data_IF_312702938206
#
_entry.id   IF_312702938206
#
_cell.length_a   1.000
_cell.length_b   1.000
_cell.length_c   1.000
_cell.angle_alpha   90.00
_cell.angle_beta   90.00
_cell.angle_gamma   90.00
#
_symmetry.space_group_name_H-M   'P 1'
#
loop_
_entity.id
_entity.type
_entity.pdbx_description
1 polymer ?
#
# COMPACT_ATOMS: atom_id res chain seq x y z
N UNK A 1 1.96 -19.16 -0.84
CA UNK A 1 1.81 -18.05 -0.42
C UNK A 1 2.89 -17.46 0.51
N UNK A 2 3.51 -16.70 0.15
CA UNK A 2 4.55 -15.48 0.47
C UNK A 2 4.59 -15.19 1.70
N UNK A 3 5.16 -15.10 2.36
CA UNK A 3 5.11 -14.10 3.88
C UNK A 3 5.88 -13.25 3.96
N UNK A 4 5.82 -12.27 4.20
CA UNK A 4 6.67 -10.42 3.92
C UNK A 4 6.15 -9.93 5.16
N UNK A 5 7.82 -8.91 5.86
CA UNK A 5 7.29 -7.74 6.34
C UNK A 5 7.42 -6.58 6.10
N UNK A 6 6.63 -5.62 6.98
CA UNK A 6 6.32 -4.07 6.55
C UNK A 6 7.82 -3.62 7.21
N UNK A 7 8.48 -2.89 7.13
CA UNK A 7 9.65 -2.23 7.66
C UNK A 7 9.55 -1.63 8.71
N UNK A 8 9.91 -1.89 9.97
CA UNK A 8 10.74 -1.20 10.72
C UNK A 8 12.07 -1.21 10.00
N UNK A 9 12.55 -1.93 8.93
CA UNK A 9 14.15 -2.03 8.80
C UNK A 9 14.96 -2.36 9.29
N UNK A 10 14.66 -3.18 10.33
CA UNK A 10 15.67 -3.83 10.85
C UNK A 10 15.87 -5.20 10.78
N UNK A 11 16.40 -5.01 9.08
CA UNK A 11 17.07 -6.49 9.20
C UNK A 11 18.02 -7.05 9.68
N UNK A 12 18.71 -6.54 10.39
CA UNK A 12 19.73 -6.85 11.24
C UNK A 12 18.79 -7.63 12.20
N UNK A 13 18.51 -7.27 12.92
CA UNK A 13 17.42 -7.82 14.27
C UNK A 13 16.33 -8.92 13.58
N UNK A 14 15.88 -9.11 12.36
CA UNK A 14 14.99 -10.03 11.38
C UNK A 14 16.21 -11.55 11.31
N UNK A 15 17.60 -10.86 11.02
CA UNK A 15 18.89 -11.74 10.91
C UNK A 15 19.35 -12.21 12.17
N UNK A 16 18.92 -11.78 12.84
CA UNK A 16 19.38 -12.27 14.46
C UNK A 16 18.40 -13.16 15.28
N UNK A 17 17.19 -12.94 14.74
CA UNK A 17 16.60 -13.64 15.83
C UNK A 17 15.40 -14.88 14.44
N UNK A 18 16.69 -15.09 13.85
CA UNK A 18 16.27 -15.88 12.43
C UNK A 18 15.27 -15.94 11.51
N UNK A 19 14.66 -15.05 11.56
CA UNK A 19 13.42 -14.62 10.82
C UNK A 19 13.92 -14.37 9.24
N UNK A 20 13.41 -14.90 8.38
CA UNK A 20 13.77 -15.05 6.91
C UNK A 20 12.30 -14.94 5.96
N UNK A 21 11.56 -13.24 6.10
CA UNK A 21 10.78 -13.03 5.22
C UNK A 21 10.76 -13.29 3.53
N UNK A 22 9.98 -13.71 3.15
CA UNK A 22 10.32 -13.64 1.41
C UNK A 22 9.62 -12.36 0.89
N UNK A 23 9.44 -11.30 1.88
CA UNK A 23 8.95 -10.20 1.09
C UNK A 23 9.53 -9.17 2.42
N UNK A 24 10.28 -7.83 2.00
CA UNK A 24 10.16 -6.54 2.76
C UNK A 24 10.14 -5.75 2.11
N UNK A 25 8.51 -4.85 2.98
CA UNK A 25 8.18 -3.90 2.61
C UNK A 25 8.98 -2.21 2.81
N UNK A 26 9.35 -1.46 2.32
CA UNK A 26 9.98 -0.22 2.44
C UNK A 26 9.09 0.76 1.92
N UNK A 27 8.82 2.00 2.49
CA UNK A 27 7.99 2.84 1.71
C UNK A 27 9.17 3.92 1.58
N UNK A 28 8.86 4.40 0.36
CA UNK A 28 9.54 5.74 -0.08
C UNK A 28 8.27 7.35 0.08
N UNK A 29 8.71 7.82 1.17
CA UNK A 29 7.44 8.62 1.16
C UNK A 29 8.18 10.16 0.99
N UNK A 30 7.05 10.92 0.44
CA UNK A 30 7.00 12.37 0.40
C UNK A 30 8.04 12.78 -1.41
N UNK A 31 7.70 14.24 -1.10
CA UNK A 31 8.20 15.29 -2.37
C UNK A 31 8.94 15.89 -2.18
N UNK A 32 10.11 16.27 -2.53
CA UNK A 32 11.01 16.91 -2.31
C UNK A 32 12.18 16.86 -1.59
N UNK A 33 12.43 18.27 -1.15
CA UNK A 33 13.95 18.24 0.23
C UNK A 33 13.54 17.27 1.06
N UNK A 34 14.19 16.87 1.71
CA UNK A 34 14.27 15.61 3.43
C UNK A 34 13.41 14.57 2.93
N UNK A 35 13.08 14.32 2.26
CA UNK A 35 12.14 13.10 1.48
C UNK A 35 12.94 12.05 0.96
N UNK A 36 12.36 10.94 0.38
CA UNK A 36 13.10 9.49 0.34
C UNK A 36 13.97 10.00 -0.89
N UNK A 37 13.98 10.61 -1.89
CA UNK A 37 14.91 10.73 -2.78
C UNK A 37 15.88 11.56 -1.98
N UNK A 38 16.38 12.02 -1.02
CA UNK A 38 17.31 12.62 -0.62
C UNK A 38 17.52 12.09 0.69
N UNK A 39 17.77 10.90 1.30
CA UNK A 39 17.63 10.07 2.65
C UNK A 39 19.63 9.84 2.56
N UNK A 40 19.96 9.51 1.36
CA UNK A 40 21.20 9.46 0.72
C UNK A 40 21.56 9.86 -0.46
N UNK A 41 23.06 10.46 -0.28
CA UNK A 41 23.73 10.76 -1.29
C UNK A 41 24.51 9.41 -1.84
N UNK A 42 24.66 9.69 -3.66
CA UNK A 42 23.75 10.66 -4.28
C UNK A 42 22.50 10.54 -4.32
N UNK A 43 20.84 11.77 -4.78
CA UNK A 43 19.99 11.37 -4.68
C UNK A 43 19.40 10.11 -5.00
N UNK A 44 18.45 9.77 -4.41
CA UNK A 44 18.11 8.28 -5.39
C UNK A 44 18.94 7.09 -4.91
N UNK A 45 19.71 6.91 -4.44
CA UNK A 45 20.91 5.67 -3.77
C UNK A 45 20.11 4.99 -2.56
N UNK A 46 19.28 5.81 -2.13
CA UNK A 46 18.45 4.84 -1.03
C UNK A 46 17.84 3.52 -1.47
N UNK A 47 16.89 3.78 -2.90
CA UNK A 47 16.41 2.27 -3.69
C UNK A 47 16.92 1.55 -3.70
N UNK A 48 18.60 1.58 -3.46
CA UNK A 48 19.39 0.80 -4.47
C UNK A 48 19.17 -0.13 -3.32
N UNK A 49 20.25 0.84 -1.78
CA UNK A 49 20.44 0.44 -0.81
C UNK A 49 19.66 -0.48 -0.39
N UNK A 50 18.68 -0.47 -0.38
CA UNK A 50 17.62 -0.61 0.67
C UNK A 50 17.02 -2.31 -0.52
N UNK A 51 17.05 -2.28 -1.70
CA UNK A 51 16.71 -3.21 -2.47
C UNK A 51 18.11 -4.43 -2.69
N UNK A 52 19.24 -3.65 -2.17
CA UNK A 52 20.35 -4.54 -2.21
C UNK A 52 20.20 -5.40 -0.88
N UNK A 53 19.78 -4.23 0.58
CA UNK A 53 19.96 -5.17 1.82
C UNK A 53 18.73 -6.41 1.28
N UNK A 54 17.76 -6.07 1.22
CA UNK A 54 16.06 -7.08 0.93
C UNK A 54 17.05 -8.26 0.40
N UNK A 55 17.19 -8.22 -1.02
CA UNK A 55 17.88 -9.11 -1.75
C UNK A 55 19.21 -9.82 -0.88
N UNK A 56 20.21 -9.41 -0.07
CA UNK A 56 20.62 -10.04 0.70
C UNK A 56 20.65 -11.15 1.35
N UNK A 57 19.62 -10.70 2.46
CA UNK A 57 19.07 -11.87 2.98
C UNK A 57 17.59 -12.69 2.96
N UNK A 58 17.66 -12.89 0.82
CA UNK A 58 16.95 -13.72 0.50
C UNK A 58 15.72 -12.84 -0.13
N UNK A 59 15.19 -12.18 0.24
CA UNK A 59 14.36 -11.34 0.37
C UNK A 59 13.70 -10.69 -0.96
N UNK A 60 12.30 -10.82 -1.03
CA UNK A 60 11.76 -10.04 -2.60
C UNK A 60 11.86 -8.41 -1.99
N UNK A 61 12.77 -7.21 -2.60
CA UNK A 61 12.28 -6.15 -2.63
C UNK A 61 10.80 -5.82 -3.08
N UNK A 62 10.10 -5.15 -1.34
CA UNK A 62 8.68 -4.16 -2.31
C UNK A 62 8.90 -3.06 -1.83
N UNK A 63 8.80 -1.82 -2.81
CA UNK A 63 8.48 -0.60 -2.35
C UNK A 63 7.35 0.38 -2.64
N UNK A 64 6.83 0.72 -1.57
CA UNK A 64 5.59 1.44 -1.21
C UNK A 64 5.63 3.12 -1.62
N UNK A 65 5.68 3.41 -2.97
CA UNK A 65 5.34 4.83 -3.09
C UNK A 65 4.40 5.49 -2.39
N UNK A 66 4.39 6.46 -1.44
CA UNK A 66 3.61 7.10 -0.88
C UNK A 66 4.35 8.88 -0.83
N UNK A 67 3.90 9.18 -2.09
CA UNK A 67 4.24 10.76 -2.28
C UNK A 67 3.14 11.46 -2.34
N UNK A 68 2.12 11.17 -2.94
CA UNK A 68 0.57 12.31 -2.53
C UNK A 68 0.48 12.58 -1.12
N UNK A 69 0.76 11.73 -0.63
CA UNK A 69 0.38 12.10 0.97
C UNK A 69 1.46 13.07 1.50
N UNK A 70 2.41 14.31 0.69
CA UNK A 70 3.27 15.04 1.47
C UNK A 70 2.76 16.53 1.79
N UNK A 71 1.31 16.64 1.71
CA UNK A 71 0.88 17.64 2.12
C UNK A 71 -0.34 17.48 2.83
N UNK A 72 -0.33 16.59 3.19
CA UNK A 72 -1.79 15.57 4.22
C UNK A 72 -2.35 14.63 3.09
N UNK A 73 -2.25 13.48 4.25
CA UNK A 73 -3.53 12.35 3.09
C UNK A 73 -5.02 12.94 2.99
N UNK A 74 -5.35 12.98 1.56
CA UNK A 74 -6.30 13.07 0.81
C UNK A 74 -6.51 14.84 0.48
N UNK A 75 -5.06 14.99 0.27
CA UNK A 75 -5.15 16.80 -0.26
C UNK A 75 -5.02 16.15 -1.81
N UNK A 76 -6.15 16.12 -2.46
CA UNK A 76 -5.91 15.38 -3.63
C UNK A 76 -5.12 16.98 -4.27
N UNK A 77 -5.49 18.09 -3.73
CA UNK A 77 -5.13 19.58 -4.66
C UNK A 77 -3.84 19.56 -5.55
N UNK A 78 -3.16 19.02 -4.83
CA UNK A 78 -1.53 18.49 -5.53
C UNK A 78 -1.46 18.58 -6.57
N UNK A 79 -2.02 17.60 -7.27
CA UNK A 79 -2.00 16.80 -8.24
C UNK A 79 -2.16 17.82 -9.74
N UNK A 80 -3.32 19.21 -8.99
CA UNK A 80 -3.05 20.24 -10.32
C UNK A 80 -2.43 20.97 -10.21
N UNK A 81 -1.19 21.36 -9.27
CA UNK A 81 0.20 22.04 -8.64
C UNK A 81 1.05 21.64 -10.16
N UNK A 82 1.73 22.41 -10.83
CA UNK A 82 2.41 22.13 -11.46
C UNK A 82 3.30 22.05 -11.15
N UNK A 83 4.39 22.93 -9.77
CA UNK A 83 5.83 22.50 -9.12
C UNK A 83 5.70 21.21 -8.80
N UNK A 84 4.63 20.92 -7.53
CA UNK A 84 4.66 19.54 -7.31
C UNK A 84 4.41 18.20 -8.40
N UNK A 85 3.75 18.61 -9.21
CA UNK A 85 3.33 17.59 -10.46
C UNK A 85 5.23 16.96 -10.89
N UNK A 86 5.62 18.49 -11.19
CA UNK A 86 7.10 18.47 -12.01
C UNK A 86 7.69 17.75 -10.69
N UNK A 87 8.00 17.91 -9.59
CA UNK A 87 8.87 17.57 -8.75
C UNK A 87 8.66 15.64 -8.31
N UNK A 88 6.92 15.27 -8.26
CA UNK A 88 6.48 14.06 -8.38
C UNK A 88 7.25 12.92 -9.22
N UNK A 89 6.74 13.56 -10.34
CA UNK A 89 7.37 12.63 -11.85
C UNK A 89 8.79 12.33 -12.15
N UNK A 90 9.37 13.78 -11.64
CA UNK A 90 11.22 13.24 -11.56
C UNK A 90 11.41 12.45 -10.91
N UNK A 91 10.68 12.41 -9.67
CA UNK A 91 11.15 11.44 -8.42
C UNK A 91 10.55 9.83 -8.99
N UNK A 92 9.46 10.04 -9.42
CA UNK A 92 8.76 8.40 -9.63
C UNK A 92 9.64 7.71 -10.93
N UNK A 93 10.08 8.77 -11.81
CA UNK A 93 11.45 8.38 -13.00
C UNK A 93 12.50 8.16 -12.47
N UNK A 94 13.19 8.91 -11.17
CA UNK A 94 14.25 8.41 -10.61
C UNK A 94 13.86 6.63 -9.26
N UNK A 95 13.26 6.41 -8.81
CA UNK A 95 12.78 5.35 -8.41
C UNK A 95 12.91 4.05 -9.74
N UNK A 96 12.09 4.26 -10.86
CA UNK A 96 11.97 3.12 -11.87
C UNK A 96 13.49 3.19 -12.21
N UNK A 97 14.34 4.34 -12.29
CA UNK A 97 15.81 4.31 -12.92
C UNK A 97 16.40 3.72 -11.74
N UNK A 98 16.30 3.59 -10.90
CA UNK A 98 17.44 3.16 -9.73
C UNK A 98 16.76 1.44 -9.13
N UNK A 99 15.67 1.37 -9.55
CA UNK A 99 15.43 -0.25 -9.18
C UNK A 99 15.88 -0.81 -10.37
N UNK A 100 15.77 -0.61 -11.98
CA UNK A 100 16.77 -0.83 -13.05
C UNK A 100 18.25 -0.86 -12.82
N UNK A 101 18.73 -0.46 -12.13
CA UNK A 101 20.31 0.01 -11.86
C UNK A 101 20.64 -1.17 -10.99
N UNK A 102 19.98 -2.06 -10.46
CA UNK A 102 20.25 -3.20 -9.34
C UNK A 102 19.62 -4.77 -10.01
N UNK A 103 19.31 -4.47 -11.39
CA UNK A 103 18.82 -5.88 -12.04
C UNK A 103 17.93 -6.70 -11.15
N UNK A 104 17.72 -6.30 -10.01
CA UNK A 104 16.91 -7.28 -9.31
C UNK A 104 15.50 -7.32 -9.87
N UNK A 105 14.52 -8.44 -8.97
CA UNK A 105 12.95 -8.30 -9.14
C UNK A 105 12.75 -7.43 -8.05
N UNK A 106 11.68 -6.53 -8.37
CA UNK A 106 11.61 -5.66 -6.96
C UNK A 106 9.72 -5.76 -7.65
N UNK A 107 8.84 -5.64 -6.99
CA UNK A 107 7.60 -5.18 -6.53
C UNK A 107 7.29 -3.58 -6.30
N UNK A 108 6.65 -3.29 -6.53
CA UNK A 108 6.14 -1.56 -6.30
C UNK A 108 5.04 -1.18 -6.11
N UNK A 109 4.12 -1.11 -4.98
CA UNK A 109 2.86 -0.38 -4.82
C UNK A 109 2.67 1.02 -4.91
N UNK A 110 2.15 1.18 -5.52
CA UNK A 110 1.84 2.92 -5.99
C UNK A 110 0.56 3.05 -5.18
N UNK A 111 0.86 4.65 -4.72
CA UNK A 111 -0.08 5.41 -3.73
C UNK A 111 -0.86 5.04 -3.27
N UNK A 112 -0.65 4.55 -2.17
CA UNK A 112 -2.04 3.47 -0.68
C UNK A 112 -2.26 4.79 -0.62
N UNK A 113 -3.85 4.07 -0.25
CA UNK A 113 -5.01 5.35 0.46
C UNK A 113 -4.81 6.89 -0.90
N UNK A 114 -4.22 7.42 -1.52
CA UNK A 114 -4.76 8.29 -2.35
C UNK A 114 -5.82 7.74 -3.57
N UNK A 115 -5.69 6.97 -3.93
CA UNK A 115 -6.93 6.32 -4.72
C UNK A 115 -7.71 6.20 -4.40
N UNK A 116 -8.56 6.15 -2.99
CA UNK A 116 -9.31 6.30 -1.98
C UNK A 116 -10.11 7.62 -2.05
N UNK A 117 -8.93 8.69 -1.84
CA UNK A 117 -9.53 10.02 -1.82
C UNK A 117 -9.66 10.35 -2.96
N UNK A 118 -9.13 9.99 -4.35
CA UNK A 118 -9.49 10.63 -5.52
C UNK A 118 -10.85 10.19 -5.79
N UNK A 119 -11.21 8.60 -5.47
CA UNK A 119 -12.60 8.31 -5.98
C UNK A 119 -13.34 9.27 -4.94
N UNK A 120 -13.46 9.29 -3.76
CA UNK A 120 -14.42 10.20 -2.64
C UNK A 120 -14.80 11.01 -3.59
N UNK A 121 -13.48 12.27 -3.87
CA UNK A 121 -13.45 13.44 -4.31
C UNK A 121 -13.58 13.90 -5.54
N UNK A 122 -13.24 12.42 -6.28
CA UNK A 122 -13.89 12.98 -7.59
C UNK A 122 -15.79 13.03 -8.01
N UNK A 123 -16.34 14.12 -8.81
CA UNK A 123 -16.91 14.35 -9.19
C UNK A 123 -17.80 13.21 -9.60
N UNK A 124 -18.94 12.45 -8.98
CA UNK A 124 -19.54 11.28 -9.32
C UNK A 124 -19.20 9.95 -8.82
N UNK A 125 -17.52 10.31 -8.20
CA UNK A 125 -16.72 9.39 -8.54
C UNK A 125 -16.39 8.89 -9.60
N UNK A 126 -15.60 9.79 -10.52
CA UNK A 126 -15.85 9.70 -12.06
C UNK A 126 -14.06 10.14 -11.91
N UNK A 127 -12.98 9.75 -11.92
CA UNK A 127 -11.79 9.81 -12.52
C UNK A 127 -10.97 10.68 -13.25
N UNK A 128 -12.33 11.18 -14.60
CA UNK A 128 -11.77 11.58 -15.73
C UNK A 128 -12.16 13.28 -15.21
N UNK A 129 -13.08 13.75 -14.38
CA UNK A 129 -13.38 15.11 -13.47
C UNK A 129 -12.23 15.70 -12.74
N UNK A 130 -11.29 14.54 -12.52
CA UNK A 130 -10.40 15.60 -11.70
C UNK A 130 -9.34 16.03 -12.71
N UNK A 131 -8.76 17.28 -13.10
CA UNK A 131 -7.69 17.56 -13.38
C UNK A 131 -6.80 17.43 -12.99
N UNK A 132 -5.38 16.88 -13.76
CA UNK A 132 -3.87 17.01 -12.59
C UNK A 132 -3.01 17.26 -13.93
N UNK A 133 -1.63 17.08 -13.91
CA UNK A 133 -0.65 17.54 -14.63
C UNK A 133 -0.19 16.58 -15.14
N UNK A 134 -0.40 15.70 -15.87
CA UNK A 134 0.40 14.74 -16.12
C UNK A 134 1.09 14.90 -17.70
N UNK A 135 0.31 15.91 -18.60
CA UNK A 135 1.81 15.68 -20.04
C UNK A 135 2.48 16.58 -19.60
N UNK A 136 3.19 17.41 -18.41
CA UNK A 136 4.24 17.82 -18.02
C UNK A 136 5.51 16.86 -18.08
N UNK A 137 4.94 15.38 -17.92
CA UNK A 137 5.97 14.12 -18.28
C UNK A 137 6.02 14.00 -19.41
N UNK A 138 7.07 14.22 -20.01
CA UNK A 138 7.18 13.65 -21.72
C UNK A 138 6.65 12.59 -22.02
N UNK A 139 6.93 11.42 -21.38
CA UNK A 139 6.90 9.60 -21.74
C UNK A 139 5.57 9.88 -21.57
N UNK A 140 4.71 10.83 -20.73
CA UNK A 140 2.81 10.59 -20.75
C UNK A 140 2.25 11.70 -21.40
N UNK A 141 3.22 12.55 -22.39
CA UNK A 141 2.34 13.28 -23.13
C UNK A 141 1.16 12.95 -24.03
N UNK A 142 0.84 11.89 -24.36
CA UNK A 142 -0.32 11.25 -24.85
C UNK A 142 -1.55 11.26 -24.24
N UNK A 143 -0.99 11.18 -22.37
CA UNK A 143 -1.94 10.82 -21.75
C UNK A 143 -3.45 12.03 -21.32
N UNK A 144 -4.45 11.59 -20.90
CA UNK A 144 -5.25 12.79 -20.25
C UNK A 144 -4.62 13.34 -18.88
N UNK A 145 -4.98 15.20 -19.26
CA UNK A 145 -4.34 15.53 -17.82
C UNK A 145 -5.63 15.60 -16.40
N UNK A 146 -6.22 14.16 -16.33
CA UNK A 146 -6.93 13.72 -15.41
C UNK A 146 -6.43 12.79 -14.16
N UNK A 147 -6.84 12.45 -13.16
CA UNK A 147 -6.53 11.13 -12.41
C UNK A 147 -6.48 9.89 -12.86
N UNK A 148 -7.22 9.75 -14.25
CA UNK A 148 -7.08 8.63 -15.06
C UNK A 148 -5.44 8.59 -15.49
N UNK A 149 -4.83 9.81 -15.52
CA UNK A 149 -3.85 10.10 -16.61
C UNK A 149 -2.13 9.77 -15.72
N UNK A 150 -2.93 9.91 -14.12
CA UNK A 150 -2.03 9.59 -13.23
C UNK A 150 -1.22 8.45 -13.31
N UNK A 151 -2.82 7.35 -13.39
CA UNK A 151 -2.22 5.76 -12.98
C UNK A 151 -1.39 5.12 -14.17
N UNK A 152 -2.03 5.96 -15.44
CA UNK A 152 -1.40 5.77 -17.02
C UNK A 152 0.07 6.16 -16.73
N UNK A 153 0.19 7.15 -16.46
CA UNK A 153 1.66 7.77 -16.55
C UNK A 153 2.63 6.68 -15.49
N UNK A 154 2.63 6.45 -14.19
CA UNK A 154 3.12 5.44 -13.27
C UNK A 154 3.34 4.29 -14.22
N UNK A 155 2.41 3.62 -14.32
CA UNK A 155 2.57 2.64 -15.51
C UNK A 155 3.50 2.46 -16.46
N UNK A 156 3.74 3.70 -17.05
CA UNK A 156 4.10 4.00 -18.49
C UNK A 156 5.93 4.39 -18.30
N UNK A 157 5.83 5.01 -16.86
CA UNK A 157 7.14 4.86 -16.33
C UNK A 157 7.75 3.74 -15.95
N UNK A 158 7.03 3.30 -15.18
CA UNK A 158 7.50 1.37 -14.80
C UNK A 158 8.23 0.82 -15.84
N UNK A 159 6.68 0.54 -16.73
CA UNK A 159 7.52 -0.02 -18.32
C UNK A 159 8.64 0.27 -18.96
N UNK A 160 8.75 1.66 -19.10
CA UNK A 160 9.79 2.35 -19.61
C UNK A 160 11.05 2.22 -18.90
N UNK A 161 11.21 2.25 -17.75
CA UNK A 161 12.60 2.76 -16.86
C UNK A 161 13.06 1.44 -16.33
N UNK A 162 11.96 0.69 -15.61
CA UNK A 162 11.78 -0.59 -14.70
C UNK A 162 11.31 -2.07 -15.50
N UNK A 163 11.40 -2.16 -16.83
CA UNK A 163 10.73 -3.43 -17.55
C UNK A 163 10.30 -4.65 -16.44
N UNK A 164 11.00 -4.96 -15.38
CA UNK A 164 11.10 -6.06 -14.82
C UNK A 164 10.48 -6.09 -13.19
N UNK A 165 10.20 -4.83 -13.09
CA UNK A 165 9.62 -4.45 -11.63
C UNK A 165 8.57 -5.07 -11.60
N UNK A 166 7.64 -5.32 -11.08
CA UNK A 166 6.41 -5.64 -11.00
C UNK A 166 5.37 -5.07 -9.91
N UNK A 167 4.20 -4.30 -10.72
CA UNK A 167 3.51 -2.88 -10.15
C UNK A 167 2.25 -2.97 -9.83
N UNK A 168 2.20 -2.96 -8.67
CA UNK A 168 0.77 -2.78 -7.84
C UNK A 168 0.04 -1.81 -7.96
N UNK A 169 -1.20 -1.50 -8.23
CA UNK A 169 -2.24 -0.55 -7.63
C UNK A 169 -3.36 -0.87 -6.72
N UNK A 170 -2.79 -0.09 -5.79
CA UNK A 170 -3.75 -0.23 -4.58
C UNK A 170 -5.49 0.14 -3.92
N UNK A 171 -6.30 -1.02 -4.39
CA UNK A 171 -7.72 -0.26 -4.37
C UNK A 171 -7.76 -0.04 -2.64
N UNK A 172 -8.22 0.98 -2.58
CA UNK A 172 -8.87 1.31 -0.93
C UNK A 172 -10.04 1.70 -0.86
N UNK A 173 -11.08 1.39 0.20
CA UNK A 173 -12.61 1.18 0.42
C UNK A 173 -13.06 1.88 1.03
N UNK A 174 -12.58 2.87 2.09
CA UNK A 174 -13.43 4.14 2.46
C UNK A 174 -14.55 3.94 2.85
N UNK A 175 -14.88 2.66 3.30
CA UNK A 175 -16.75 2.88 3.18
C UNK A 175 -17.67 2.19 2.07
N UNK A 176 -16.82 2.09 0.26
CA UNK A 176 -16.96 1.82 -0.42
C UNK A 176 -17.09 0.66 -0.12
N UNK A 177 -18.10 -0.45 -1.25
CA UNK A 177 -18.11 -1.56 -1.67
C UNK A 177 -17.49 -2.19 -2.75
N UNK A 178 -16.91 -3.44 -2.69
CA UNK A 178 -16.17 -4.05 -3.99
C UNK A 178 -16.90 -3.96 -5.18
N UNK A 179 -18.08 -3.45 -5.30
CA UNK A 179 -18.71 -3.17 -7.18
C UNK A 179 -17.95 -1.56 -7.19
N UNK A 180 -18.38 -0.84 -6.33
CA UNK A 180 -17.78 0.83 -6.60
C UNK A 180 -16.25 1.06 -6.62
N UNK A 181 -15.36 0.36 -5.61
CA UNK A 181 -14.34 0.29 -6.08
C UNK A 181 -13.55 -0.54 -7.11
N UNK A 182 -14.43 -1.94 -7.48
CA UNK A 182 -13.84 -2.40 -8.78
C UNK A 182 -13.75 -1.27 -10.18
N UNK A 183 -15.20 -0.73 -10.04
CA UNK A 183 -15.25 -0.01 -11.13
C UNK A 183 -14.76 1.37 -11.13
N UNK A 184 -14.26 1.92 -10.32
CA UNK A 184 -13.46 3.32 -10.13
C UNK A 184 -11.56 2.85 -10.69
N UNK A 185 -11.47 1.58 -10.02
CA UNK A 185 -10.07 0.89 -10.20
C UNK A 185 -10.04 1.04 -11.40
N UNK A 186 -10.79 0.23 -12.52
CA UNK A 186 -11.12 -0.28 -13.92
C UNK A 186 -10.92 1.15 -14.57
N UNK A 187 -11.57 2.42 -14.09
CA UNK A 187 -11.84 3.59 -14.98
C UNK A 187 -10.17 4.01 -15.02
N UNK A 188 -9.92 4.34 -14.22
CA UNK A 188 -8.08 4.94 -14.03
C UNK A 188 -6.99 3.52 -14.52
N UNK A 189 -7.35 2.42 -15.11
CA UNK A 189 -6.66 1.90 -15.60
C UNK A 189 -6.13 0.73 -14.98
N UNK A 190 -6.60 0.16 -13.59
CA UNK A 190 -5.56 -0.78 -12.78
C UNK A 190 -5.64 -2.35 -13.60
N UNK A 191 -6.45 -2.31 -14.17
CA UNK A 191 -6.20 -3.81 -15.00
C UNK A 191 -4.85 -4.02 -16.22
N UNK A 192 -4.18 -2.82 -16.24
CA UNK A 192 -2.71 -2.94 -17.01
C UNK A 192 -1.38 -2.85 -16.11
N UNK A 193 -2.15 -3.11 -14.52
CA UNK A 193 -0.71 -3.71 -13.48
C UNK A 193 -0.67 -4.97 -13.16
N UNK A 194 0.62 -5.17 -12.89
CA UNK A 194 1.06 -6.70 -12.36
C UNK A 194 0.09 -7.36 -11.37
N UNK A 195 -0.24 -6.38 -10.44
CA UNK A 195 -1.05 -6.89 -9.08
C UNK A 195 -2.20 -6.22 -8.38
N UNK A 196 -3.47 -6.33 -7.68
CA UNK A 196 -3.80 -5.22 -6.88
C UNK A 196 -3.27 -5.62 -5.62
N UNK A 197 -3.10 -4.19 -4.41
CA UNK A 197 -3.16 -4.64 -3.40
C UNK A 197 -3.81 -4.60 -2.25
N UNK A 198 -4.17 -5.20 -1.63
CA UNK A 198 -5.02 -5.43 -0.52
C UNK A 198 -4.86 -5.07 0.45
N UNK A 199 -5.83 -4.51 1.33
CA UNK A 199 -6.01 -3.82 3.02
C UNK A 199 -6.24 -4.69 3.78
N UNK A 200 -6.28 -4.68 5.08
CA UNK A 200 -7.44 -5.36 6.19
C UNK A 200 -8.33 -4.00 6.60
N UNK A 201 -7.74 -3.02 6.01
CA UNK A 201 -7.93 -1.45 6.89
C UNK A 201 -8.06 -1.08 8.39
N UNK A 202 -8.38 -1.85 8.83
CA UNK A 202 -8.53 -2.13 10.53
C UNK A 202 -6.99 -2.44 11.20
N UNK A 203 -6.36 -1.17 11.25
CA UNK A 203 -4.53 -1.79 11.21
C UNK A 203 -4.43 -2.17 13.01
N UNK A 204 -5.07 -1.76 13.99
CA UNK A 204 -4.78 -2.14 15.45
C UNK A 204 -5.97 -2.28 16.47
N UNK A 205 -6.67 -3.52 16.50
CA UNK A 205 -7.68 -3.84 17.48
C UNK A 205 -7.29 -3.59 19.07
N UNK A 206 -6.14 -2.43 19.34
CA UNK A 206 -5.44 -2.61 20.10
C UNK A 206 -5.85 -1.06 20.74
N UNK A 207 -5.50 -0.18 19.55
CA UNK A 207 -6.14 1.30 19.47
C UNK A 207 -7.00 1.42 19.90
N UNK A 208 -8.22 0.96 19.37
CA UNK A 208 -9.47 0.70 19.30
C UNK A 208 -9.73 0.32 21.18
N UNK A 209 -9.12 -0.80 21.67
CA UNK A 209 -9.81 -1.01 22.76
C UNK A 209 -9.46 0.30 24.18
N UNK A 210 -7.75 1.02 23.40
CA UNK A 210 -7.28 2.07 24.30
C UNK A 210 -8.07 3.61 24.22
N UNK A 211 -8.58 3.67 23.25
CA UNK A 211 -9.71 4.76 22.79
C UNK A 211 -10.23 4.85 24.20
N UNK A 212 -10.79 3.36 24.24
CA UNK A 212 -12.19 3.57 25.54
C UNK A 212 -11.41 4.15 27.31
N UNK A 213 -10.56 3.99 27.34
CA UNK A 213 -9.42 3.74 28.57
C UNK A 213 -8.97 5.49 28.46
N UNK A 214 -8.62 6.11 30.09
CA UNK A 214 -8.51 7.04 30.51
C UNK A 214 -6.85 7.03 30.21
N UNK A 215 -6.22 7.85 29.68
CA UNK A 215 -4.66 8.15 29.54
C UNK A 215 -4.52 7.50 27.60
N UNK A 216 -5.49 7.03 27.31
CA UNK A 216 -4.88 5.89 25.71
C UNK A 216 -4.29 7.35 25.10
N UNK A 217 -3.24 6.55 23.98
CA UNK A 217 -2.92 7.51 23.47
C UNK A 217 -3.59 8.67 22.23
N UNK A 218 -3.42 9.85 21.80
CA UNK A 218 -3.87 10.34 21.07
C UNK A 218 -4.25 9.69 19.80
N UNK A 219 -3.64 9.17 19.23
CA UNK A 219 -4.02 8.56 17.56
C UNK A 219 -5.22 7.47 17.46
N UNK A 220 -5.18 6.90 18.91
CA UNK A 220 -5.98 5.90 19.16
C UNK A 220 -7.70 6.51 19.63
N UNK A 221 -8.15 7.69 20.08
CA UNK A 221 -8.68 8.17 20.63
C UNK A 221 -10.36 8.62 19.69
N UNK A 222 -11.08 8.36 19.71
CA UNK A 222 -12.16 8.51 18.55
C UNK A 222 -12.55 7.09 17.59
N UNK A 223 -11.58 6.61 17.90
CA UNK A 223 -11.99 4.93 17.29
C UNK A 223 -12.92 4.47 17.13
N UNK A 224 -13.75 4.37 18.09
CA UNK A 224 -15.59 3.75 18.45
C UNK A 224 -15.29 3.03 19.36
N UNK A 225 -16.30 2.08 19.56
CA UNK A 225 -16.61 1.59 20.36
C UNK A 225 -16.43 -0.25 20.00
N UNK A 226 -15.89 -0.49 18.89
CA UNK A 226 -15.73 -1.98 18.18
C UNK A 226 -16.47 -2.31 17.45
N UNK A 227 -16.55 -3.53 17.39
CA UNK A 227 -15.42 -4.29 17.33
C UNK A 227 -14.35 -4.11 17.18
N UNK A 228 -13.26 -4.52 18.01
CA UNK A 228 -11.94 -4.43 18.04
C UNK A 228 -11.36 -5.44 17.24
N UNK A 229 -11.90 -6.52 17.06
CA UNK A 229 -11.51 -7.41 16.37
C UNK A 229 -11.77 -8.28 15.17
N UNK A 230 -11.75 -8.87 13.94
CA UNK A 230 -12.02 -9.22 13.59
C UNK A 230 -12.76 -10.63 13.50
N UNK A 231 -14.54 -10.58 12.99
CA UNK A 231 -14.73 -11.98 13.49
C UNK A 231 -14.55 -13.78 12.41
N UNK A 232 -13.65 -13.96 13.32
CA UNK A 232 -12.93 -15.32 12.72
C UNK A 232 -13.79 -16.45 12.73
N UNK A 233 -14.93 -16.16 13.00
CA UNK A 233 -16.22 -17.46 12.83
C UNK A 233 -16.84 -17.41 11.43
N UNK A 234 -16.75 -15.54 10.57
CA UNK A 234 -17.56 -15.21 9.81
C UNK A 234 -18.46 -14.55 9.77
N UNK A 235 -19.43 -14.83 10.99
CA UNK A 235 -20.81 -14.50 11.32
C UNK A 235 -21.65 -13.34 11.36
N UNK A 236 -20.12 -12.39 11.44
CA UNK A 236 -20.55 -11.06 11.99
C UNK A 236 -19.28 -9.74 11.24
N UNK A 237 -19.57 -8.48 10.96
CA UNK A 237 -18.62 -7.73 11.01
C UNK A 237 -18.04 -6.97 11.69
N UNK A 238 -16.71 -6.40 11.56
CA UNK A 238 -16.06 -6.75 9.89
C UNK A 238 -15.17 -8.49 10.48
N UNK A 239 -15.35 -8.69 9.11
CA UNK A 239 -14.85 -10.04 8.98
C UNK A 239 -13.57 -10.49 8.25
N UNK A 240 -13.24 -11.53 7.53
CA UNK A 240 -11.90 -11.90 6.72
C UNK A 240 -12.38 -12.27 5.78
N UNK A 241 -14.04 -13.16 5.54
CA UNK A 241 -14.41 -13.34 4.68
C UNK A 241 -14.88 -12.36 3.46
N UNK A 242 -15.91 -11.33 4.12
CA UNK A 242 -16.09 -10.08 3.61
C UNK A 242 -15.28 -9.10 2.71
N UNK A 243 -14.07 -9.02 3.32
CA UNK A 243 -12.88 -8.68 3.18
C UNK A 243 -12.64 -8.64 1.85
N UNK A 244 -12.31 -10.36 2.10
CA UNK A 244 -11.72 -11.05 0.80
C UNK A 244 -12.55 -11.01 -0.23
N UNK A 245 -14.11 -11.23 -0.18
CA UNK A 245 -15.10 -11.05 -1.34
C UNK A 245 -14.83 -9.59 -1.52
N UNK A 246 -14.77 -8.71 -0.78
CA UNK A 246 -14.29 -7.56 -1.61
C UNK A 246 -13.72 -7.42 -2.75
N UNK A 247 -12.08 -7.84 -2.21
CA UNK A 247 -11.02 -7.85 -3.59
C UNK A 247 -10.95 -9.06 -4.46
N UNK A 248 -11.79 -9.85 -3.95
CA UNK A 248 -12.43 -11.20 -5.05
C UNK A 248 -13.68 -10.34 -6.08
N UNK A 249 -14.24 -9.09 -5.70
CA UNK A 249 -15.12 -8.29 -6.67
C UNK A 249 -14.78 -7.35 -7.67
N UNK A 250 -13.74 -6.86 -6.95
CA UNK A 250 -12.85 -5.92 -7.49
C UNK A 250 -11.78 -6.35 -8.79
N UNK A 251 -11.59 -7.69 -8.68
CA UNK A 251 -10.48 -8.48 -9.45
C UNK A 251 -11.39 -8.34 -10.49
N UNK A 252 -12.42 -9.48 -10.03
CA UNK A 252 -13.57 -10.19 -11.18
C UNK A 252 -13.75 -9.07 -12.07
N UNK A 253 -14.08 -7.66 -11.84
CA UNK A 253 -14.74 -6.18 -12.52
C UNK A 253 -13.19 -5.60 -13.17
N UNK A 254 -11.89 -5.95 -12.83
CA UNK A 254 -10.98 -5.95 -13.55
C UNK A 254 -10.69 -6.66 -14.76
N UNK A 255 -10.93 -8.27 -14.82
CA UNK A 255 -11.52 -8.95 -15.71
C UNK A 255 -10.15 -9.60 -16.34
N UNK A 256 -9.21 -9.65 -15.64
CA UNK A 256 -7.35 -10.71 -16.10
C UNK A 256 -6.97 -10.90 -14.82
N UNK A 257 -7.90 -11.27 -13.93
CA UNK A 257 -7.27 -12.31 -12.68
C UNK A 257 -5.96 -12.20 -11.94
N UNK A 258 -5.74 -10.93 -12.08
CA UNK A 258 -4.76 -10.24 -11.32
C UNK A 258 -5.04 -10.43 -9.97
N UNK A 259 -3.32 -10.87 -9.59
CA UNK A 259 -3.08 -11.54 -8.47
C UNK A 259 -3.12 -10.46 -7.49
N UNK A 260 -3.45 -10.88 -6.24
CA UNK A 260 -3.74 -10.07 -4.91
C UNK A 260 -1.99 -10.16 -4.09
N UNK A 261 -1.87 -8.72 -3.37
CA UNK A 261 -0.71 -8.73 -2.60
C UNK A 261 -1.55 -7.63 -1.58
N UNK A 262 -1.47 -8.57 -0.10
CA UNK A 262 -1.94 -7.86 1.11
C UNK A 262 -1.16 -7.18 1.67
N UNK A 263 -0.98 -6.09 1.77
CA UNK A 263 0.01 -5.13 2.03
C UNK A 263 -0.33 -4.52 3.85
N UNK A 264 0.09 -4.28 4.36
CA UNK A 264 0.04 -3.40 6.19
C UNK A 264 -0.74 -4.48 6.28
N UNK A 265 -1.00 -5.27 6.44
CA UNK A 265 -1.85 -6.41 7.58
C UNK A 265 -1.32 -6.06 8.85
N UNK A 266 -1.68 -5.88 9.92
CA UNK A 266 -1.42 -6.02 11.30
C UNK A 266 -0.71 -7.36 11.55
N UNK A 267 -0.17 -6.58 12.70
CA UNK A 267 1.15 -7.94 13.15
C UNK A 267 0.40 -8.24 14.48
N UNK A 268 -0.33 -7.02 14.63
CA UNK A 268 -0.71 -7.07 16.66
C UNK A 268 0.47 -6.41 16.81
N UNK A 269 0.28 -5.61 18.33
CA UNK A 269 1.07 -5.10 19.38
C UNK A 269 1.18 -5.77 20.50
N UNK A 270 2.16 -6.14 21.53
CA UNK A 270 2.31 -6.34 22.69
C UNK A 270 1.54 -5.72 24.05
N UNK A 271 1.14 -5.82 24.61
CA UNK A 271 0.09 -5.21 25.66
C UNK A 271 1.50 -4.51 26.10
N UNK A 272 2.56 -4.09 26.24
CA UNK A 272 2.94 -3.08 26.67
C UNK A 272 3.11 -1.79 26.20
N UNK A 273 2.61 -1.68 24.56
CA UNK A 273 2.71 -0.92 24.01
C UNK A 273 1.70 0.13 23.67
N UNK A 274 1.77 1.23 23.73
CA UNK A 274 0.15 1.41 23.29
C UNK A 274 -0.89 1.36 22.98
N UNK A 275 -2.31 1.48 23.13
CA UNK A 275 -3.08 0.41 23.30
C UNK A 275 -2.98 -0.98 23.16
N UNK A 276 -1.91 -1.57 24.18
CA UNK A 276 -2.04 -2.79 24.62
C UNK A 276 -2.12 -2.83 25.69
N UNK A 277 -3.32 -3.94 26.13
CA UNK A 277 -3.47 -5.18 27.50
C UNK A 277 -3.07 -6.16 27.94
N UNK A 278 -2.59 -6.54 28.97
CA UNK A 278 -2.00 -7.75 29.16
C UNK A 278 -2.58 -8.78 28.76
N UNK A 279 -1.65 -9.60 27.82
CA UNK A 279 -2.10 -10.72 27.51
C UNK A 279 -2.50 -10.64 26.22
N UNK A 280 -2.96 -9.49 25.05
CA UNK A 280 -3.80 -9.25 24.70
C UNK A 280 -3.04 -8.49 22.97
N UNK A 281 -2.88 -9.09 22.29
CA UNK A 281 -2.35 -8.81 20.96
C UNK A 281 -3.67 -7.68 20.21
N UNK A 282 -3.33 -7.11 19.54
CA UNK A 282 -3.95 -6.11 19.21
C UNK A 282 -5.16 -6.57 17.41
N UNK A 283 -4.77 -7.37 17.42
CA UNK A 283 -4.87 -7.98 15.86
C UNK A 283 -4.81 -9.25 15.76
N UNK A 284 -5.87 -9.88 15.30
CA UNK A 284 -5.95 -11.19 15.09
C UNK A 284 -5.57 -11.65 13.28
N UNK A 285 -5.41 -11.01 12.49
CA UNK A 285 -4.82 -11.46 11.06
C UNK A 285 -3.87 -12.08 10.83
N UNK A 286 -2.72 -12.28 11.69
CA UNK A 286 -1.97 -12.67 11.25
C UNK A 286 -2.00 -14.34 11.56
N UNK A 287 -3.11 -14.68 12.43
CA UNK A 287 -3.58 -15.81 13.05
C UNK A 287 -4.68 -16.44 12.05
N UNK A 288 -5.17 -15.68 12.08
CA UNK A 288 -6.29 -16.26 11.09
C UNK A 288 -6.12 -16.65 9.45
N UNK A 289 -5.10 -15.71 8.99
CA UNK A 289 -4.94 -15.43 7.11
C UNK A 289 -3.68 -16.97 7.12
N UNK A 290 -3.01 -16.65 8.40
CA UNK A 290 -2.03 -18.16 8.12
C UNK A 290 -2.41 -19.35 8.31
N UNK A 291 -3.86 -19.78 9.24
CA UNK A 291 -4.20 -20.66 9.67
C UNK A 291 -5.52 -20.77 8.59
N UNK A 292 -5.47 -20.16 7.45
CA UNK A 292 -6.54 -20.23 6.48
C UNK A 292 -5.91 -20.14 5.17
N UNK A 293 -4.50 -19.86 5.47
CA UNK A 293 -3.73 -19.82 3.81
C UNK A 293 -4.23 -20.15 2.78
N UNK A 294 -4.60 -21.28 2.97
CA UNK A 294 -5.22 -22.05 1.29
C UNK A 294 -6.73 -21.24 0.97
N UNK A 295 -7.39 -20.44 1.83
CA UNK A 295 -8.61 -19.57 1.20
C UNK A 295 -7.86 -18.62 0.27
N UNK A 296 -6.91 -17.78 0.92
CA UNK A 296 -6.20 -16.91 0.64
C UNK A 296 -5.85 -17.25 -1.21
N UNK A 297 -4.95 -18.00 -1.25
CA UNK A 297 -4.61 -18.66 -2.34
C UNK A 297 -5.62 -19.10 -2.94
N UNK A 298 -6.92 -19.56 -2.88
CA UNK A 298 -7.39 -19.77 -3.32
C UNK A 298 -8.42 -18.81 -3.85
N UNK A 299 -8.47 -17.81 -3.40
CA UNK A 299 -9.00 -16.13 -3.81
C UNK A 299 -7.70 -15.58 -5.18
N UNK A 300 -6.86 -15.84 -5.42
CA UNK A 300 -5.46 -14.99 -5.56
C UNK A 300 -4.35 -14.74 -5.45
N UNK A 301 -4.68 -14.58 -4.02
CA UNK A 301 -3.65 -14.28 -3.15
C UNK A 301 -2.09 -14.73 -3.20
N UNK A 302 -1.14 -14.13 -3.59
CA UNK A 302 0.29 -14.50 -3.67
C UNK A 302 1.10 -14.26 -2.58
N UNK A 303 0.77 -13.51 -1.51
CA UNK A 303 1.63 -13.06 -0.95
C UNK A 303 0.70 -11.72 0.23
N UNK A 304 1.19 -12.08 1.68
CA UNK A 304 0.92 -10.95 2.79
C UNK A 304 1.67 -10.31 3.37
N UNK A 305 2.05 -9.16 3.72
CA UNK A 305 3.04 -8.15 4.02
C UNK A 305 2.79 -8.16 5.13
N UNK A 306 2.97 -8.57 6.13
CA UNK A 306 2.80 -8.12 7.49
C UNK A 306 3.45 -6.83 8.24
N UNK A 307 2.99 -5.96 9.06
CA UNK A 307 3.47 -4.66 9.69
C UNK A 307 3.07 -4.69 11.01
N UNK A 308 3.76 -3.41 11.45
CA UNK A 308 3.71 -3.09 12.65
C UNK A 308 2.12 -2.57 13.09
N UNK A 309 1.15 -2.50 14.16
CA UNK A 309 0.18 -2.04 14.72
C UNK A 309 -0.09 -0.27 14.21
N UNK A 310 -0.96 -0.06 14.59
CA UNK A 310 -0.89 1.65 15.10
C UNK A 310 0.08 2.12 16.11
N UNK A 311 1.30 2.48 15.66
CA UNK A 311 2.85 3.60 16.59
C UNK A 311 2.16 4.72 16.57
#
# INVERSE_FOLDING_TARGET
>A
MLVGLGSGNDISTMTSEGISPDIIDTYLVGVGAGNWPYYNSPPGSYVVDVINADAAVGAVPHLTLYQMATNGDGNIADINDVNFMTAYWSQVKLMYTEIASTGKPVLVNLEPDFWGYVQLQAPNGDPTMLPAKVTIQPECASLPNTAVGIAGCLLTLGRTYAPKAKIGIPPSFFGENGTSVGNFMKAIGAQNADFIVGQTSDRDAGCFEAALSSGSPSECTGRGNGPFYWDETNQTLPNFTDNLSGYATVRSILGNNLPILYWQTPLGVPSSTPGGTTNHYRANQVHYMLTHASQYVNAGVFGIVFSGGAS
#
